data_IF_781866690882
#
_entry.id   IF_781866690882
#
_cell.length_a   1.000
_cell.length_b   1.000
_cell.length_c   1.000
_cell.angle_alpha   90.00
_cell.angle_beta   90.00
_cell.angle_gamma   90.00
#
_symmetry.space_group_name_H-M   'P 1'
#
loop_
_entity.id
_entity.type
_entity.pdbx_description
1 polymer ?
#
# COMPACT_ATOMS: atom_id res chain seq x y z
N UNK A 1 -20.16 15.57 6.09
CA UNK A 1 -20.30 14.36 5.28
C UNK A 1 -19.64 13.36 5.09
N UNK A 2 -19.64 12.27 5.50
CA UNK A 2 -18.47 11.32 5.82
C UNK A 2 -18.87 10.42 4.31
N UNK A 3 -17.96 10.62 2.88
CA UNK A 3 -17.86 9.63 1.91
C UNK A 3 -17.31 8.38 2.37
N UNK A 4 -18.58 7.78 2.51
CA UNK A 4 -17.83 6.12 2.42
C UNK A 4 -16.68 5.60 1.83
N UNK A 5 -16.01 4.98 2.33
CA UNK A 5 -14.44 4.95 1.35
C UNK A 5 -14.98 3.12 0.84
N UNK A 6 -15.94 3.01 0.73
CA UNK A 6 -16.33 1.56 0.38
C UNK A 6 -17.30 1.49 -0.94
N UNK A 7 -17.46 3.24 -1.80
CA UNK A 7 -18.29 3.06 -2.46
C UNK A 7 -17.68 2.67 -4.16
N UNK A 8 -18.99 2.67 -5.01
CA UNK A 8 -18.31 2.46 -6.69
C UNK A 8 -17.53 3.79 -6.92
N UNK A 9 -17.90 4.77 -6.55
CA UNK A 9 -17.22 6.47 -6.99
C UNK A 9 -16.09 6.05 -6.01
N UNK A 10 -15.50 6.12 -5.12
CA UNK A 10 -13.71 5.37 -4.55
C UNK A 10 -13.17 4.51 -4.93
N UNK A 11 -13.77 3.56 -5.56
CA UNK A 11 -13.32 2.64 -6.61
C UNK A 11 -13.07 3.08 -8.14
N UNK A 12 -13.96 3.64 -8.55
CA UNK A 12 -13.60 4.41 -10.03
C UNK A 12 -12.63 5.21 -9.61
N UNK A 13 -12.83 6.15 -8.77
CA UNK A 13 -11.45 7.60 -8.78
C UNK A 13 -10.21 6.43 -8.59
N UNK A 14 -10.00 5.87 -7.41
CA UNK A 14 -8.69 5.02 -7.41
C UNK A 14 -8.51 4.04 -8.91
N UNK A 15 -8.99 3.30 -9.68
CA UNK A 15 -8.86 2.74 -10.71
C UNK A 15 -8.56 3.53 -12.18
N UNK A 16 -9.22 4.62 -12.09
CA UNK A 16 -8.70 5.87 -12.59
C UNK A 16 -7.29 6.31 -12.82
N UNK A 17 -7.02 6.55 -11.61
CA UNK A 17 -5.93 7.17 -11.28
C UNK A 17 -4.94 6.30 -11.72
N UNK A 18 -4.94 4.30 -11.63
CA UNK A 18 -4.62 3.46 -11.72
C UNK A 18 -3.75 3.52 -13.38
N UNK A 19 -5.14 3.54 -14.21
CA UNK A 19 -4.97 3.18 -15.64
C UNK A 19 -4.54 5.05 -15.97
N UNK A 20 -4.29 5.65 -15.86
CA UNK A 20 -4.04 6.89 -15.74
C UNK A 20 -2.21 6.76 -15.47
N UNK A 21 -2.00 6.68 -14.66
CA UNK A 21 -0.57 5.96 -14.90
C UNK A 21 0.22 4.90 -15.13
N UNK A 22 -0.55 3.83 -16.15
CA UNK A 22 0.20 2.76 -16.27
C UNK A 22 -0.65 2.81 -17.95
N UNK A 23 -1.06 3.61 -18.30
CA UNK A 23 -1.71 4.08 -19.89
C UNK A 23 -1.18 3.34 -21.01
N UNK A 24 0.21 2.96 -20.58
CA UNK A 24 0.95 2.23 -21.72
C UNK A 24 2.09 1.24 -21.18
N UNK A 25 1.08 -0.08 -20.74
CA UNK A 25 1.96 -0.71 -19.43
C UNK A 25 0.49 -1.54 -19.94
N UNK A 26 0.27 -2.58 -20.95
CA UNK A 26 -0.60 -3.44 -21.21
C UNK A 26 -0.52 -4.39 -20.26
N UNK A 27 0.40 -4.86 -19.34
CA UNK A 27 0.42 -5.82 -18.08
C UNK A 27 -0.11 -5.36 -17.07
N UNK A 28 0.35 -4.15 -16.92
CA UNK A 28 -0.45 -3.55 -15.28
C UNK A 28 -1.83 -3.26 -15.63
N UNK A 29 -2.27 -3.01 -16.85
CA UNK A 29 -3.60 -2.74 -17.42
C UNK A 29 -4.29 -3.59 -17.18
N UNK A 30 -4.29 -4.92 -17.58
CA UNK A 30 -4.84 -6.60 -17.33
C UNK A 30 -4.67 -6.66 -16.19
N UNK A 31 -3.91 -6.11 -15.13
CA UNK A 31 -4.00 -6.56 -13.89
C UNK A 31 -5.15 -5.87 -13.14
N UNK A 32 -4.94 -4.39 -13.72
CA UNK A 32 -6.08 -3.83 -12.89
C UNK A 32 -7.74 -3.80 -13.43
N UNK A 33 -7.90 -4.71 -14.64
CA UNK A 33 -8.88 -5.24 -15.34
C UNK A 33 -9.60 -6.35 -14.17
N UNK A 34 -8.35 -7.54 -13.78
CA UNK A 34 -8.61 -8.39 -12.77
C UNK A 34 -9.27 -8.10 -11.34
N UNK A 35 -8.41 -6.74 -10.92
CA UNK A 35 -8.74 -6.47 -9.62
C UNK A 35 -10.15 -5.77 -9.72
N UNK A 36 -10.62 -5.00 -10.83
CA UNK A 36 -12.08 -4.05 -11.01
C UNK A 36 -12.93 -5.58 -10.97
N UNK A 37 -13.01 -6.63 -11.65
CA UNK A 37 -14.15 -7.52 -11.66
C UNK A 37 -13.92 -8.70 -10.77
N UNK A 38 -12.67 -8.94 -9.88
CA UNK A 38 -12.00 -9.97 -9.02
C UNK A 38 -12.54 -9.45 -7.17
N UNK A 39 -12.11 -8.22 -6.90
CA UNK A 39 -11.60 -7.99 -5.81
C UNK A 39 -12.67 -7.78 -5.10
N UNK A 40 -12.18 -8.45 -3.77
CA UNK A 40 -13.27 -8.14 -2.50
C UNK A 40 -12.53 -7.97 -1.69
N UNK A 41 -12.66 -7.02 -0.40
CA UNK A 41 -11.75 -6.53 0.56
C UNK A 41 -10.99 -7.77 1.78
N UNK A 42 -11.27 -8.75 1.68
CA UNK A 42 -10.79 -10.04 2.11
C UNK A 42 -9.56 -10.44 1.51
N UNK A 43 -9.35 -10.01 0.64
CA UNK A 43 -8.27 -10.48 -0.74
C UNK A 43 -7.33 -9.11 -0.51
N UNK A 44 -7.51 -7.78 0.51
CA UNK A 44 -6.51 -7.25 0.88
C UNK A 44 -4.87 -6.76 0.46
N UNK A 45 -4.42 -7.67 1.33
CA UNK A 45 -3.30 -8.21 1.70
C UNK A 45 -2.24 -9.03 0.04
N UNK A 46 -3.09 -10.28 0.03
CA UNK A 46 -3.19 -10.69 -1.14
C UNK A 46 -2.67 -9.75 -2.58
N UNK A 47 -3.93 -9.02 -2.91
CA UNK A 47 -3.64 -8.39 -3.88
C UNK A 47 -2.36 -7.14 -3.55
N UNK A 48 -2.49 -6.45 -2.45
CA UNK A 48 -1.39 -5.76 -2.40
C UNK A 48 0.19 -6.75 -2.32
N UNK A 49 0.50 -7.55 -2.27
CA UNK A 49 1.58 -8.52 -1.85
C UNK A 49 1.67 -9.11 -3.12
N UNK A 50 0.45 -9.38 -4.22
CA UNK A 50 1.03 -9.89 -5.62
C UNK A 50 1.78 -8.83 -6.33
N UNK A 51 2.35 -9.30 -7.19
CA UNK A 51 3.37 -8.19 -7.73
C UNK A 51 2.37 -7.90 -9.18
N UNK A 52 2.74 -6.42 -8.73
CA UNK A 52 1.32 -5.61 -9.91
C UNK A 52 1.56 -3.91 -9.44
N UNK A 53 0.48 -3.64 -9.65
CA UNK A 53 0.05 -2.00 -9.89
C UNK A 53 -0.08 -1.48 -8.17
N UNK A 54 -0.59 -2.71 -6.95
CA UNK A 54 -1.18 -2.08 -5.53
C UNK A 54 -0.09 -1.35 -4.62
N UNK A 55 0.73 -2.36 -4.59
CA UNK A 55 2.16 -2.32 -4.13
C UNK A 55 2.66 -0.95 -4.33
N UNK A 56 3.13 -0.91 -5.18
CA UNK A 56 3.99 0.64 -6.06
C UNK A 56 3.13 1.92 -5.96
N UNK A 57 1.64 2.10 -6.29
CA UNK A 57 0.76 2.98 -6.23
C UNK A 57 0.00 3.09 -4.48
N UNK A 58 0.15 2.90 -4.16
CA UNK A 58 -0.22 2.85 -2.97
C UNK A 58 0.74 3.61 -2.11
N UNK A 59 1.96 3.03 -2.12
CA UNK A 59 2.89 3.27 -0.93
C UNK A 59 3.80 4.64 -1.74
N UNK A 60 3.31 4.92 -3.03
CA UNK A 60 3.65 5.83 -3.88
C UNK A 60 2.82 7.32 -3.32
N UNK A 61 1.48 6.96 -3.29
CA UNK A 61 0.49 7.95 -2.83
C UNK A 61 0.90 8.30 -1.22
N UNK A 62 1.15 7.38 -0.19
CA UNK A 62 1.58 7.53 0.64
C UNK A 62 2.62 8.13 1.07
N UNK A 63 3.65 7.85 0.61
CA UNK A 63 4.96 8.81 0.40
C UNK A 63 4.81 10.53 -0.05
N UNK A 64 3.97 10.62 -0.90
CA UNK A 64 3.59 11.65 -1.21
C UNK A 64 3.42 12.71 -0.19
N UNK A 65 2.55 12.60 0.50
CA UNK A 65 2.26 13.07 1.53
C UNK A 65 1.01 14.19 1.09
N UNK A 66 0.50 14.12 0.16
CA UNK A 66 -0.63 14.72 -1.01
C UNK A 66 -2.02 14.43 -0.48
N UNK A 67 -2.43 14.61 0.46
CA UNK A 67 -3.86 14.15 1.17
C UNK A 67 -5.10 13.61 0.07
N UNK A 68 -5.03 14.79 -1.20
CA UNK A 68 -5.83 14.30 -2.31
C UNK A 68 -5.38 13.26 -3.12
N UNK A 69 -4.27 12.83 -2.89
CA UNK A 69 -4.00 11.45 -3.45
C UNK A 69 -4.05 10.25 -3.07
N UNK A 70 -4.09 10.58 -1.48
CA UNK A 70 -3.74 9.39 -0.80
C UNK A 70 -5.80 9.32 -0.24
N UNK A 71 -6.50 10.28 -0.71
CA UNK A 71 -8.16 9.94 -0.58
C UNK A 71 -8.35 9.23 -1.69
N UNK A 72 -7.83 9.86 -2.82
CA UNK A 72 -8.58 8.73 -3.99
C UNK A 72 -7.91 7.22 -4.05
N UNK A 73 -6.85 6.92 -2.80
CA UNK A 73 -6.33 5.47 -2.81
C UNK A 73 -7.40 5.22 -1.81
N UNK A 74 -8.47 5.73 -1.13
CA UNK A 74 -9.25 5.37 0.18
C UNK A 74 -9.59 3.90 0.20
N UNK A 75 -10.49 3.80 -0.82
CA UNK A 75 -10.86 2.73 -1.24
C UNK A 75 -10.05 1.08 -1.34
N UNK A 76 -9.27 0.55 -1.30
CA UNK A 76 -7.85 -0.02 -0.93
C UNK A 76 -6.88 0.49 0.21
N UNK A 77 -6.75 1.77 0.67
CA UNK A 77 -5.95 1.82 1.84
C UNK A 77 -6.58 1.38 3.11
N UNK A 78 -8.08 1.56 3.31
CA UNK A 78 -8.93 1.49 4.00
C UNK A 78 -8.74 -0.07 4.63
N UNK A 79 -9.30 -0.97 3.38
CA UNK A 79 -9.70 -2.42 3.40
C UNK A 79 -7.99 -3.07 4.01
N UNK A 80 -7.10 -2.44 3.47
CA UNK A 80 -5.44 -3.03 4.00
C UNK A 80 -5.51 -3.13 5.21
N UNK A 81 -5.50 -1.92 5.70
CA UNK A 81 -5.68 -1.15 7.56
C UNK A 81 -6.51 -2.68 7.92
N UNK A 82 -7.79 -2.18 7.88
CA UNK A 82 -8.38 -3.16 8.76
C UNK A 82 -8.20 -4.70 8.81
N UNK A 83 -7.88 -5.02 8.03
CA UNK A 83 -7.47 -6.84 7.46
C UNK A 83 -6.04 -6.91 8.20
N UNK A 84 -5.27 -5.67 7.88
CA UNK A 84 -3.92 -5.93 8.80
C UNK A 84 -3.80 -5.92 10.29
N UNK A 85 -5.14 -4.82 10.83
CA UNK A 85 -5.48 -4.62 12.12
C UNK A 85 -6.45 -5.96 12.76
N UNK A 86 -7.14 -6.77 11.74
CA UNK A 86 -7.71 -7.64 12.32
C UNK A 86 -6.52 -9.20 12.28
N UNK A 87 -5.64 -9.09 11.63
CA UNK A 87 -4.85 -10.42 11.83
C UNK A 87 -3.74 -9.93 12.69
N UNK A 88 -3.11 -8.45 13.52
CA UNK A 88 -2.45 -8.26 14.44
C UNK A 88 -3.34 -8.48 15.68
N UNK A 89 -4.34 -8.54 15.68
CA UNK A 89 -5.41 -8.97 16.55
C UNK A 89 -5.55 -9.97 17.03
N UNK A 90 -5.25 -11.37 16.19
CA UNK A 90 -5.88 -12.65 15.63
C UNK A 90 -4.33 -13.45 16.50
N UNK A 91 -3.25 -12.90 15.91
CA UNK A 91 -1.63 -13.82 16.43
C UNK A 91 -1.01 -12.88 17.42
N UNK A 92 -0.78 -13.92 18.54
CA UNK A 92 -0.16 -13.38 19.29
C UNK A 92 1.37 -13.78 19.11
N UNK A 93 1.62 -12.28 19.10
CA UNK A 93 3.42 -12.13 18.30
C UNK A 93 4.05 -12.08 19.46
N UNK A 94 5.33 -12.63 19.49
CA UNK A 94 6.71 -12.65 20.38
C UNK A 94 7.38 -11.58 19.39
N UNK A 95 8.67 -11.28 20.23
CA UNK A 95 9.43 -10.78 19.08
C UNK A 95 9.86 -11.18 18.26
N UNK A 96 9.78 -10.69 17.30
CA UNK A 96 10.86 -11.62 15.95
C UNK A 96 11.84 -10.60 14.75
N UNK A 97 12.21 -10.73 15.21
CA UNK A 97 13.30 -9.80 13.98
C UNK A 97 13.14 -10.81 12.56
N UNK A 98 12.98 -9.38 12.07
CA UNK A 98 12.78 -9.40 10.21
C UNK A 98 13.60 -8.16 9.59
N UNK A 99 13.96 -8.87 8.64
CA UNK A 99 15.38 -7.64 7.86
C UNK A 99 14.29 -7.11 6.12
N UNK A 100 14.90 -5.46 5.57
CA UNK A 100 13.93 -5.14 4.75
C UNK A 100 15.52 -4.26 4.44
N UNK A 101 15.70 -4.55 2.73
CA UNK A 101 16.71 -3.87 2.05
C UNK A 101 15.86 -2.55 1.68
N UNK A 102 17.01 -1.58 2.01
CA UNK A 102 16.43 -0.16 2.30
C UNK A 102 17.45 0.35 1.04
N UNK A 103 17.42 1.04 -0.31
CA UNK A 103 17.98 2.02 -1.14
C UNK A 103 18.20 3.57 -0.62
N UNK A 104 19.13 3.46 0.31
CA UNK A 104 19.53 5.32 0.77
C UNK A 104 20.53 5.59 0.06
N UNK A 105 20.08 7.21 0.02
CA UNK A 105 21.43 8.11 -0.54
C UNK A 105 21.97 8.80 0.61
N UNK A 106 23.44 8.91 0.36
CA UNK A 106 24.61 9.43 1.58
C UNK A 106 23.62 10.32 2.82
N UNK A 107 22.93 11.18 2.41
CA UNK A 107 22.19 12.39 3.05
C UNK A 107 21.00 11.83 3.82
N UNK A 108 20.33 10.37 3.13
CA UNK A 108 19.97 10.10 4.43
C UNK A 108 20.16 8.77 5.36
N UNK A 109 21.32 8.79 4.81
CA UNK A 109 22.13 7.68 5.54
C UNK A 109 22.15 8.40 7.01
N UNK A 110 23.03 9.96 6.55
CA UNK A 110 23.73 10.55 7.79
C UNK A 110 22.53 11.14 8.55
N UNK A 111 21.31 11.00 8.05
CA UNK A 111 20.40 11.26 9.07
C UNK A 111 19.51 10.34 10.03
N UNK A 112 19.98 9.17 9.73
CA UNK A 112 20.14 8.29 10.36
C UNK A 112 20.97 7.99 11.81
N UNK A 113 20.46 8.77 13.22
CA UNK A 113 21.38 8.59 14.24
C UNK A 113 20.42 7.73 14.97
N UNK A 114 21.78 7.37 16.16
CA UNK A 114 21.63 6.74 17.42
C UNK A 114 20.67 7.65 18.09
N UNK A 115 19.45 6.88 18.85
CA UNK A 115 18.64 7.54 19.67
C UNK A 115 17.37 7.91 18.94
N UNK A 116 17.31 8.24 17.77
CA UNK A 116 16.30 9.12 16.98
C UNK A 116 15.30 7.95 16.68
N UNK A 117 13.68 7.84 16.36
CA UNK A 117 12.71 7.34 15.93
C UNK A 117 12.76 7.41 14.55
N UNK A 118 12.54 6.46 13.74
CA UNK A 118 12.57 6.28 12.39
C UNK A 118 10.39 6.31 12.28
N UNK A 119 10.33 7.51 11.15
CA UNK A 119 8.95 7.10 10.69
C UNK A 119 8.67 7.09 9.18
N UNK A 120 7.65 6.03 8.74
CA UNK A 120 7.56 5.71 7.36
C UNK A 120 6.72 6.19 6.96
N UNK A 121 6.59 6.84 5.78
CA UNK A 121 5.29 7.09 5.21
C UNK A 121 4.53 5.99 4.06
N UNK A 122 4.14 4.58 4.32
CA UNK A 122 4.27 3.69 3.73
C UNK A 122 3.62 2.11 4.45
N UNK A 123 3.08 1.31 3.93
CA UNK A 123 3.06 -0.29 4.76
C UNK A 123 4.72 -0.63 4.47
N UNK A 124 4.93 -1.49 5.90
CA UNK A 124 6.34 -1.49 5.66
C UNK A 124 6.63 -3.01 5.57
N UNK A 125 6.88 -3.61 3.96
CA UNK A 125 6.84 -4.97 4.26
C UNK A 125 8.49 -5.71 4.64
N UNK A 126 8.56 -6.57 5.20
CA UNK A 126 9.69 -6.98 5.73
C UNK A 126 10.29 -8.97 5.15
N UNK A 127 10.93 -9.06 5.17
CA UNK A 127 11.18 -10.83 5.00
C UNK A 127 11.96 -11.05 6.63
N UNK A 128 11.39 -12.71 6.49
CA UNK A 128 12.56 -13.34 7.69
C UNK A 128 13.88 -13.84 6.85
N UNK A 129 13.63 -13.85 5.84
CA UNK A 129 15.19 -14.27 5.29
C UNK A 129 15.99 -12.93 4.69
N UNK A 130 17.28 -12.76 4.60
CA UNK A 130 18.27 -12.00 5.38
C UNK A 130 18.47 -11.60 3.29
#
# INVERSE_FOLDING_TARGET
>A
MSMPYNSLEAKGEMLSECRAYYRNDVVQLAHIDEFERTYQSKDAIRWYTKLGFLFYLVNKALRSQDIWVIYKFRYFIVDLCCYLEEISISQSFSSVRLYRGAKLNRDELDQLQVGCLISTNGFFSCSSDR
#
